data_IF_525952430085
#
_entry.id   IF_525952430085
#
_cell.length_a   1.000
_cell.length_b   1.000
_cell.length_c   1.000
_cell.angle_alpha   90.00
_cell.angle_beta   90.00
_cell.angle_gamma   90.00
#
_symmetry.space_group_name_H-M   'P 1'
#
loop_
_entity.id
_entity.type
_entity.pdbx_description
1 polymer ?
#
# COMPACT_ATOMS: atom_id res chain seq x y z
N UNK A 1 21.24 32.24 -16.25
CA UNK A 1 20.98 31.07 -16.36
C UNK A 1 20.98 29.97 -15.16
N UNK A 2 21.24 29.89 -14.65
CA UNK A 2 21.16 28.93 -13.38
C UNK A 2 20.04 28.93 -13.19
N UNK A 3 19.04 29.82 -12.06
CA UNK A 3 17.78 30.10 -12.06
C UNK A 3 17.02 29.38 -13.82
N UNK A 4 17.05 30.17 -14.36
CA UNK A 4 15.88 29.08 -15.93
C UNK A 4 16.24 27.81 -15.64
N UNK A 5 17.74 27.51 -15.61
CA UNK A 5 17.91 25.47 -15.67
C UNK A 5 17.43 25.24 -14.08
N UNK A 6 17.64 25.69 -13.30
CA UNK A 6 17.03 25.47 -11.69
C UNK A 6 15.43 24.97 -11.86
N UNK A 7 14.92 26.28 -12.68
CA UNK A 7 13.20 25.84 -12.70
C UNK A 7 12.77 25.17 -13.75
N UNK A 8 13.44 25.14 -14.97
CA UNK A 8 13.21 23.61 -15.67
C UNK A 8 13.72 22.25 -14.79
N UNK A 9 14.82 22.24 -14.36
CA UNK A 9 14.60 20.90 -13.60
C UNK A 9 13.81 20.89 -12.32
N UNK A 10 13.21 21.95 -11.75
CA UNK A 10 11.99 21.97 -10.46
C UNK A 10 11.03 20.73 -11.54
N UNK A 11 10.39 21.56 -12.57
CA UNK A 11 9.41 21.39 -13.42
C UNK A 11 9.48 19.97 -13.58
N UNK A 12 10.68 19.49 -13.95
CA UNK A 12 10.88 17.85 -15.06
C UNK A 12 10.57 17.11 -13.37
N UNK A 13 11.31 17.32 -12.12
CA UNK A 13 11.26 16.57 -11.04
C UNK A 13 9.89 16.63 -10.35
N UNK A 14 9.39 17.66 -10.80
CA UNK A 14 7.43 17.94 -10.29
C UNK A 14 6.96 16.58 -11.42
N UNK A 15 6.88 16.56 -12.78
CA UNK A 15 6.50 15.70 -13.57
C UNK A 15 6.84 14.50 -13.29
N UNK A 16 7.79 13.93 -12.70
CA UNK A 16 8.28 12.64 -12.44
C UNK A 16 7.55 12.30 -11.12
N UNK A 17 7.67 12.99 -9.69
CA UNK A 17 7.50 12.55 -8.64
C UNK A 17 5.93 12.52 -8.78
N UNK A 18 4.97 13.39 -9.46
CA UNK A 18 3.72 13.07 -9.74
C UNK A 18 3.30 12.26 -10.61
N UNK A 19 4.04 11.54 -11.53
CA UNK A 19 4.11 10.31 -12.04
C UNK A 19 4.07 8.96 -11.11
N UNK A 20 5.26 9.17 -10.13
CA UNK A 20 5.27 7.66 -9.29
C UNK A 20 4.44 7.86 -8.64
N UNK A 21 3.66 9.02 -7.72
CA UNK A 21 3.07 9.17 -7.05
C UNK A 21 1.44 8.45 -7.48
N UNK A 22 0.97 8.84 -8.57
CA UNK A 22 0.05 8.18 -9.49
C UNK A 22 -0.31 7.03 -9.38
N UNK A 23 1.55 6.04 -10.20
CA UNK A 23 1.35 4.70 -10.21
C UNK A 23 1.30 4.13 -8.57
N UNK A 24 2.03 4.80 -7.78
CA UNK A 24 1.66 4.25 -6.83
C UNK A 24 0.35 4.49 -5.93
N UNK A 25 -0.56 5.44 -6.14
CA UNK A 25 -1.67 5.27 -5.79
C UNK A 25 -2.69 4.22 -6.38
N UNK A 26 -2.43 3.74 -7.87
CA UNK A 26 -3.09 3.04 -8.42
C UNK A 26 -2.69 1.69 -7.93
N UNK A 27 -2.01 1.21 -7.78
CA UNK A 27 -1.16 0.04 -6.49
C UNK A 27 -2.19 0.16 -5.20
N UNK A 28 -2.48 0.80 -4.48
CA UNK A 28 -3.46 0.83 -3.60
C UNK A 28 -4.96 0.28 -4.00
N UNK A 29 -5.24 0.21 -5.37
CA UNK A 29 -6.53 -0.24 -5.49
C UNK A 29 -7.72 1.03 -6.18
N UNK A 30 -6.75 2.24 -6.42
CA UNK A 30 -7.60 3.66 -7.02
C UNK A 30 -7.89 3.17 -8.69
N UNK A 31 -8.48 4.30 -8.74
CA UNK A 31 -8.73 3.96 -10.29
C UNK A 31 -7.82 5.00 -11.01
N UNK A 32 -6.71 4.32 -12.41
CA UNK A 32 -5.79 5.01 -12.56
C UNK A 32 -6.60 6.58 -13.11
N UNK A 33 -7.61 7.17 -13.27
CA UNK A 33 -8.02 8.36 -13.39
C UNK A 33 -8.16 9.25 -11.86
N UNK A 34 -8.52 8.47 -10.70
CA UNK A 34 -8.54 8.96 -9.95
C UNK A 34 -7.28 9.38 -9.05
N UNK A 35 -6.42 7.92 -9.51
CA UNK A 35 -4.64 8.14 -8.72
C UNK A 35 -3.90 9.42 -9.69
N UNK A 36 -4.21 9.51 -11.08
CA UNK A 36 -3.82 11.09 -11.46
C UNK A 36 -4.19 12.41 -10.87
N UNK A 37 -5.52 12.45 -11.30
CA UNK A 37 -6.10 13.59 -10.01
C UNK A 37 -5.86 13.58 -9.14
N UNK A 38 -5.55 12.32 -8.18
CA UNK A 38 -5.64 12.88 -6.97
C UNK A 38 -4.32 13.24 -6.34
N UNK A 39 -3.02 12.43 -7.11
CA UNK A 39 -1.55 12.68 -7.24
C UNK A 39 -1.24 14.68 -7.66
N UNK A 40 -1.74 14.73 -8.90
CA UNK A 40 -1.93 16.19 -9.22
C UNK A 40 -2.21 17.07 -8.45
N UNK A 41 -3.40 17.19 -7.73
CA UNK A 41 -4.40 18.36 -6.73
C UNK A 41 -3.80 17.94 -5.49
N UNK A 42 -3.10 16.76 -4.79
CA UNK A 42 -2.03 16.93 -3.69
C UNK A 42 -1.08 17.50 -4.14
N UNK A 43 -0.03 17.33 -4.73
CA UNK A 43 1.21 18.20 -5.50
C UNK A 43 1.07 19.61 -5.83
N UNK A 44 -0.60 19.93 -6.30
CA UNK A 44 -0.16 21.59 -6.56
C UNK A 44 -1.35 22.08 -5.17
N UNK A 45 -1.55 21.25 -4.22
CA UNK A 45 -2.41 21.94 -2.90
C UNK A 45 -4.01 22.33 -3.25
N UNK A 46 -3.94 21.87 -4.49
CA UNK A 46 -5.85 22.20 -4.84
C UNK A 46 -6.41 20.97 -4.09
N UNK A 47 -7.89 21.09 -3.05
CA UNK A 47 -7.72 19.97 -2.27
C UNK A 47 -8.95 19.22 -3.49
N UNK A 48 -9.56 18.05 -2.54
CA UNK A 48 -10.41 17.35 -3.17
C UNK A 48 -11.81 17.44 -2.81
N UNK A 49 -12.88 16.73 -3.42
CA UNK A 49 -14.69 16.81 -2.54
C UNK A 49 -14.38 15.85 -1.78
N UNK A 50 -15.22 16.09 -1.02
CA UNK A 50 -15.35 15.11 0.66
C UNK A 50 -15.30 13.72 0.26
N UNK A 51 -15.91 12.77 -0.87
CA UNK A 51 -15.81 11.64 -1.31
C UNK A 51 -14.39 11.38 -1.95
N UNK A 52 -13.76 12.01 -2.39
CA UNK A 52 -12.36 12.00 -2.73
C UNK A 52 -11.38 11.68 -1.81
N UNK A 53 -11.65 12.32 -1.07
CA UNK A 53 -11.04 12.28 0.37
C UNK A 53 -10.45 11.62 1.08
N UNK A 54 -12.46 11.02 1.46
CA UNK A 54 -12.32 10.00 2.14
C UNK A 54 -11.93 8.50 2.03
N UNK A 55 -11.85 8.30 0.30
CA UNK A 55 -11.46 7.52 -0.16
C UNK A 55 -9.61 7.69 0.08
N UNK A 56 -9.28 8.70 0.10
CA UNK A 56 -7.68 9.10 -0.08
C UNK A 56 -7.39 8.83 1.41
N UNK A 57 -7.85 9.42 2.18
CA UNK A 57 -7.47 9.14 3.42
C UNK A 57 -7.95 7.91 4.73
N UNK A 58 -8.94 7.02 4.06
CA UNK A 58 -9.21 5.78 4.83
C UNK A 58 -8.19 4.54 4.71
N UNK A 59 -6.74 4.96 4.20
CA UNK A 59 -5.73 3.95 3.92
C UNK A 59 -4.25 4.71 4.06
N UNK A 60 -3.38 4.11 5.27
CA UNK A 60 -2.38 4.74 5.94
C UNK A 60 -1.65 5.19 4.71
N UNK A 61 -1.41 4.51 3.50
CA UNK A 61 -0.49 4.14 2.80
C UNK A 61 -0.61 5.49 1.60
N UNK A 62 -1.61 5.31 1.28
CA UNK A 62 -2.37 6.88 0.45
C UNK A 62 -2.00 7.87 1.19
N UNK A 63 -2.77 7.72 2.39
CA UNK A 63 -2.41 9.10 3.17
C UNK A 63 -1.14 9.50 3.39
N UNK A 64 -0.22 8.83 3.33
CA UNK A 64 1.85 9.25 3.55
C UNK A 64 1.90 9.46 2.19
N UNK A 65 1.43 8.56 1.35
CA UNK A 65 1.75 9.73 -0.16
C UNK A 65 1.35 11.07 -0.35
N UNK A 66 -0.11 10.88 0.17
CA UNK A 66 -0.63 12.36 -0.35
C UNK A 66 0.20 13.68 0.60
N UNK A 67 0.53 12.91 1.73
CA UNK A 67 1.42 14.04 2.97
C UNK A 67 2.35 14.52 2.50
N UNK A 68 3.33 13.71 1.82
CA UNK A 68 4.55 13.89 1.12
C UNK A 68 4.36 14.60 -0.22
N UNK A 69 3.48 14.57 -0.77
CA UNK A 69 3.13 15.24 -2.15
C UNK A 69 3.01 16.66 -1.63
N UNK A 70 2.58 16.93 -0.53
CA UNK A 70 1.70 18.38 -0.30
C UNK A 70 3.00 19.03 0.29
N UNK A 71 3.95 18.71 1.24
CA UNK A 71 5.08 19.09 1.50
C UNK A 71 6.07 19.50 0.26
N UNK A 72 6.30 18.69 -0.83
CA UNK A 72 6.63 18.43 -2.01
C UNK A 72 6.68 19.40 -3.19
N UNK A 73 5.09 19.79 -2.95
CA UNK A 73 4.44 20.63 -4.17
C UNK A 73 4.53 22.26 -3.91
N UNK A 74 4.63 22.25 -2.14
CA UNK A 74 4.79 23.52 -1.81
C UNK A 74 6.17 23.87 -1.72
N UNK A 75 7.06 23.46 -1.66
CA UNK A 75 9.05 22.91 -1.39
C UNK A 75 8.76 23.21 -3.20
N UNK A 76 8.44 22.90 -4.05
CA UNK A 76 8.62 22.94 -5.28
C UNK A 76 8.31 24.43 -5.96
N UNK A 77 6.93 24.77 -5.69
CA UNK A 77 6.65 25.92 -5.97
C UNK A 77 7.65 27.38 -5.72
N UNK A 78 7.58 27.31 -4.20
CA UNK A 78 8.55 27.96 -3.58
C UNK A 78 10.27 28.07 -4.14
N UNK A 79 10.67 27.23 -4.59
CA UNK A 79 11.54 27.28 -4.78
C UNK A 79 11.56 27.15 -6.68
N UNK A 80 10.86 27.35 -7.14
CA UNK A 80 10.70 27.49 -8.77
C UNK A 80 10.27 28.61 -8.80
N UNK A 81 9.86 29.67 -7.92
CA UNK A 81 9.54 31.10 -8.02
C UNK A 81 10.85 32.06 -7.56
N UNK A 82 11.44 31.02 -6.24
CA UNK A 82 12.67 32.52 -6.26
C UNK A 82 13.75 31.88 -6.78
N UNK A 83 13.79 30.89 -8.15
CA UNK A 83 14.70 30.46 -8.93
C UNK A 83 14.44 31.13 -10.24
N UNK A 84 12.97 31.48 -10.48
CA UNK A 84 12.45 32.29 -12.04
C UNK A 84 13.05 34.29 -10.95
N UNK A 85 12.66 34.01 -9.57
CA UNK A 85 13.09 35.82 -9.41
C UNK A 85 14.87 36.22 -9.71
N UNK A 86 15.60 35.25 -9.42
CA UNK A 86 17.16 35.10 -9.14
C UNK A 86 17.52 34.88 -11.44
N UNK A 87 16.64 33.68 -11.84
CA UNK A 87 16.90 34.07 -13.38
C UNK A 87 16.88 35.36 -14.10
N UNK A 88 15.59 36.28 -13.44
CA UNK A 88 15.33 37.39 -14.33
C UNK A 88 16.14 38.69 -13.56
N UNK A 89 16.55 38.63 -12.55
CA UNK A 89 17.00 39.63 -11.31
C UNK A 89 18.07 40.88 -12.08
N UNK A 90 18.65 40.33 -13.36
CA UNK A 90 19.81 40.81 -14.15
C UNK A 90 19.15 40.94 -15.36
N UNK A 91 18.26 41.64 -15.81
CA UNK A 91 17.77 41.56 -17.25
C UNK A 91 17.87 43.01 -17.84
N UNK A 92 18.55 43.90 -17.08
CA UNK A 92 18.34 45.28 -17.26
C UNK A 92 19.28 45.59 -18.21
N UNK A 93 20.29 45.51 -18.59
CA UNK A 93 21.00 45.71 -19.61
C UNK A 93 21.92 44.93 -20.42
N UNK A 94 21.39 43.85 -21.03
CA UNK A 94 21.87 42.80 -21.92
C UNK A 94 20.88 41.80 -23.08
N UNK A 95 21.66 42.24 -23.97
CA UNK A 95 20.70 41.28 -25.14
C UNK A 95 20.92 39.57 -24.56
N UNK A 96 21.30 39.31 -23.74
CA UNK A 96 20.84 37.73 -23.06
C UNK A 96 19.63 37.39 -22.63
N UNK A 97 18.87 38.94 -22.62
CA UNK A 97 17.48 38.40 -21.80
C UNK A 97 16.61 37.55 -22.70
N UNK A 98 16.20 38.11 -23.92
CA UNK A 98 15.54 37.00 -24.89
C UNK A 98 15.84 35.81 -24.87
N UNK A 99 17.55 35.49 -25.00
CA UNK A 99 17.86 34.16 -24.83
C UNK A 99 17.27 33.48 -23.87
N UNK A 100 17.22 34.21 -22.68
CA UNK A 100 17.08 33.15 -21.36
C UNK A 100 15.28 33.13 -21.76
N UNK A 101 14.28 34.17 -21.65
CA UNK A 101 12.91 33.82 -22.56
C UNK A 101 12.79 32.50 -23.32
N UNK A 102 13.50 32.77 -24.29
CA UNK A 102 13.45 31.99 -25.38
C UNK A 102 14.02 30.30 -25.15
N UNK A 103 14.96 30.71 -23.94
CA UNK A 103 14.92 29.05 -23.31
C UNK A 103 14.46 28.64 -22.85
N UNK A 104 13.81 29.13 -21.18
CA UNK A 104 12.65 29.22 -20.49
C UNK A 104 11.37 28.23 -21.45
N UNK A 105 10.47 28.97 -22.19
CA UNK A 105 9.97 28.22 -23.48
C UNK A 105 10.23 27.31 -23.80
N UNK A 106 11.44 27.36 -24.80
CA UNK A 106 11.80 26.18 -25.32
C UNK A 106 11.79 24.54 -24.32
N UNK A 107 12.28 24.91 -23.33
CA UNK A 107 12.36 24.33 -21.86
C UNK A 107 11.04 23.68 -21.46
N UNK A 108 10.04 24.69 -21.39
CA UNK A 108 8.91 24.42 -20.88
C UNK A 108 7.85 23.20 -22.15
N UNK A 109 8.40 23.77 -23.11
CA UNK A 109 7.52 23.04 -24.51
C UNK A 109 8.08 21.60 -24.43
N UNK A 110 9.42 21.33 -24.41
CA UNK A 110 10.20 20.34 -24.68
C UNK A 110 9.70 19.17 -23.15
N UNK A 111 9.46 19.99 -22.08
CA UNK A 111 8.96 18.97 -20.84
C UNK A 111 7.60 18.90 -21.43
N UNK A 112 6.68 19.81 -21.72
CA UNK A 112 5.43 19.14 -22.36
C UNK A 112 5.09 18.08 -22.93
N UNK A 113 5.65 18.63 -24.09
CA UNK A 113 5.99 16.79 -25.68
C UNK A 113 6.01 16.13 -24.64
N UNK A 114 7.13 16.01 -24.10
CA UNK A 114 7.67 14.65 -22.74
C UNK A 114 6.79 14.39 -22.40
N UNK A 115 6.04 15.34 -21.04
CA UNK A 115 4.95 14.96 -20.68
C UNK A 115 3.36 14.52 -20.70
N UNK A 116 3.51 14.73 -22.67
CA UNK A 116 2.03 14.03 -23.01
C UNK A 116 2.60 12.85 -24.04
N UNK A 117 3.61 12.81 -24.52
CA UNK A 117 4.03 11.79 -25.00
C UNK A 117 3.50 10.50 -24.59
N UNK A 118 2.95 9.55 -25.12
CA UNK A 118 2.23 7.78 -24.84
C UNK A 118 3.05 7.00 -24.19
N UNK A 119 4.40 7.27 -25.47
CA UNK A 119 5.73 6.41 -25.56
C UNK A 119 6.78 6.68 -23.97
N UNK A 120 6.65 7.70 -23.76
CA UNK A 120 7.31 8.41 -22.45
C UNK A 120 6.50 8.13 -21.37
N UNK A 121 5.34 8.11 -21.11
CA UNK A 121 4.43 7.07 -20.46
C UNK A 121 4.60 6.09 -20.29
N UNK A 122 4.82 4.70 -21.17
CA UNK A 122 4.97 3.87 -20.75
C UNK A 122 6.39 3.12 -20.67
N UNK A 123 6.92 3.91 -21.42
CA UNK A 123 8.77 3.23 -20.90
C UNK A 123 8.92 3.95 -19.14
N UNK A 124 7.99 5.27 -18.68
CA UNK A 124 8.36 5.43 -17.31
C UNK A 124 7.33 4.87 -16.80
N UNK A 125 6.37 4.08 -16.72
CA UNK A 125 5.27 3.01 -16.23
C UNK A 125 5.72 1.85 -16.01
N UNK A 126 6.30 1.27 -16.64
CA UNK A 126 7.37 -0.06 -17.16
C UNK A 126 8.86 0.14 -15.59
N UNK A 127 9.34 1.38 -16.14
CA UNK A 127 10.61 1.53 -15.00
C UNK A 127 10.22 1.48 -13.35
N UNK A 128 8.69 2.25 -13.30
CA UNK A 128 8.31 2.93 -11.94
C UNK A 128 7.78 1.41 -11.43
N UNK A 129 7.23 0.82 -12.02
CA UNK A 129 5.93 -0.35 -11.75
C UNK A 129 7.50 -1.52 -11.24
N UNK A 130 8.79 -1.64 -11.81
CA UNK A 130 9.85 -3.01 -12.07
C UNK A 130 10.58 -2.19 -10.48
N UNK A 131 10.68 -1.05 -10.25
CA UNK A 131 11.37 -0.76 -9.01
C UNK A 131 10.45 -0.12 -7.97
N UNK A 132 9.39 -0.01 -8.01
CA UNK A 132 8.37 -0.19 -6.90
C UNK A 132 8.45 -1.88 -6.30
N UNK A 133 8.40 -2.93 -7.64
CA UNK A 133 7.74 -4.05 -6.81
C UNK A 133 9.07 -4.37 -6.67
N UNK A 134 10.49 -3.92 -6.45
CA UNK A 134 12.30 -4.48 -6.83
C UNK A 134 12.25 -3.96 -5.17
N UNK A 135 11.53 -2.65 -4.61
CA UNK A 135 12.43 -1.91 -3.30
C UNK A 135 10.73 -1.86 -2.45
N UNK A 136 9.56 -1.89 -2.97
CA UNK A 136 8.15 -1.85 -2.29
C UNK A 136 7.79 -2.90 -1.64
N UNK A 137 7.88 -4.08 -0.95
CA UNK A 137 6.89 -4.79 -0.23
C UNK A 137 5.84 -3.94 0.25
N UNK A 138 5.08 -3.44 -0.85
CA UNK A 138 3.99 -2.94 -0.76
C UNK A 138 3.03 -4.01 -0.01
N UNK A 139 3.22 -4.16 1.41
CA UNK A 139 2.46 -5.60 1.85
C UNK A 139 1.10 -5.29 1.74
N UNK A 140 0.20 -5.40 0.65
CA UNK A 140 -1.28 -4.52 0.67
C UNK A 140 -1.85 -5.64 1.42
N UNK A 141 -1.31 -6.98 1.83
CA UNK A 141 -1.84 -7.67 3.05
C UNK A 141 -1.69 -7.45 4.46
N UNK A 142 -1.22 -5.91 4.73
CA UNK A 142 -1.07 -5.20 6.00
C UNK A 142 -2.10 -4.24 6.60
N UNK A 143 -3.24 -4.14 5.95
CA UNK A 143 -4.05 -3.05 5.91
C UNK A 143 -4.89 -3.53 7.24
N UNK A 144 -4.83 -5.16 7.85
CA UNK A 144 -5.76 -5.22 8.62
C UNK A 144 -4.51 -5.48 9.71
N UNK A 145 -3.51 -5.04 10.25
CA UNK A 145 -3.08 -4.92 11.02
C UNK A 145 -2.81 -3.44 11.92
N UNK A 146 -4.02 -2.61 11.11
CA UNK A 146 -4.02 -1.33 12.12
C UNK A 146 -4.90 -1.10 13.46
N UNK A 147 -5.39 -2.61 13.07
CA UNK A 147 -6.51 -3.15 14.67
C UNK A 147 -4.89 -3.13 15.67
N UNK A 148 -4.33 -2.28 16.26
CA UNK A 148 -3.35 -3.12 17.49
C UNK A 148 -3.55 -4.29 18.08
N UNK A 149 -3.59 -5.40 17.31
CA UNK A 149 -3.93 -6.68 17.74
C UNK A 149 -2.34 -7.16 18.79
N UNK A 150 -2.35 -6.88 20.01
CA UNK A 150 -1.35 -6.38 21.14
C UNK A 150 -0.46 -8.30 20.64
N UNK A 151 1.22 -8.04 20.33
CA UNK A 151 1.57 -9.02 20.52
C UNK A 151 2.22 -9.31 18.75
N UNK A 152 2.13 -11.07 18.90
CA UNK A 152 2.31 -11.06 17.48
C UNK A 152 1.19 -11.54 16.78
N UNK A 153 0.37 -10.87 17.25
CA UNK A 153 -1.03 -11.19 16.20
C UNK A 153 -1.46 -10.26 15.34
N UNK A 154 -1.84 -10.58 13.90
CA UNK A 154 -2.46 -10.02 12.82
C UNK A 154 -3.78 -10.42 11.82
N UNK A 155 -4.08 -9.73 11.14
CA UNK A 155 -5.25 -9.80 10.67
C UNK A 155 -4.61 -10.29 9.13
N UNK A 156 -5.01 -11.57 7.98
CA UNK A 156 -4.31 -11.38 6.56
C UNK A 156 -5.45 -11.74 5.74
N UNK A 157 -5.68 -11.43 4.55
CA UNK A 157 -6.63 -12.03 3.38
C UNK A 157 -5.32 -13.01 3.00
N UNK A 158 -5.82 -14.34 2.42
CA UNK A 158 -5.46 -15.61 1.99
C UNK A 158 -6.11 -16.18 0.59
N UNK A 159 -5.61 -15.99 -0.71
CA UNK A 159 -6.23 -16.65 -1.34
C UNK A 159 -6.27 -18.03 -1.71
N UNK A 160 -6.97 -18.48 -2.09
CA UNK A 160 -7.31 -20.11 -2.48
C UNK A 160 -7.42 -20.62 -3.74
N UNK A 161 -6.04 -21.13 -3.99
CA UNK A 161 -5.81 -21.91 -5.54
C UNK A 161 -6.24 -23.12 -5.52
N UNK A 162 -6.15 -23.82 -6.76
CA UNK A 162 -6.29 -25.40 -6.75
C UNK A 162 -5.30 -26.16 -6.00
N UNK A 163 -4.62 -25.79 -5.34
CA UNK A 163 -3.15 -26.36 -4.72
C UNK A 163 -3.16 -26.26 -3.26
N UNK A 164 -3.86 -25.06 -2.79
CA UNK A 164 -4.08 -25.03 -1.29
C UNK A 164 -4.62 -25.44 -0.61
N UNK A 165 -4.07 -26.15 0.71
CA UNK A 165 -4.37 -27.14 1.69
C UNK A 165 -6.23 -27.33 2.00
N UNK A 166 -6.65 -25.93 2.14
CA UNK A 166 -7.69 -25.52 2.35
C UNK A 166 -8.86 -25.56 1.43
N UNK A 167 -8.61 -25.71 0.42
CA UNK A 167 -9.23 -26.25 -1.24
C UNK A 167 -10.40 -27.44 -1.16
N UNK A 168 -11.79 -27.10 -1.03
CA UNK A 168 -12.77 -27.99 -0.98
C UNK A 168 -13.28 -28.58 0.29
N UNK A 169 -12.61 -27.67 1.31
CA UNK A 169 -12.48 -28.54 2.69
C UNK A 169 -13.83 -27.51 3.41
N UNK A 170 -14.78 -28.43 3.92
CA UNK A 170 -16.01 -27.66 4.84
C UNK A 170 -15.01 -26.85 6.28
N UNK A 171 -15.34 -25.79 6.47
CA UNK A 171 -14.63 -24.74 8.10
C UNK A 171 -14.79 -25.92 9.09
N UNK A 172 -15.71 -26.62 9.40
CA UNK A 172 -15.62 -27.75 10.34
C UNK A 172 -14.52 -28.03 10.47
N UNK A 173 -14.23 -28.91 9.16
CA UNK A 173 -13.08 -30.32 8.89
C UNK A 173 -11.88 -29.16 8.73
N UNK A 174 -11.38 -28.20 9.09
CA UNK A 174 -10.29 -27.43 8.68
C UNK A 174 -9.66 -26.93 9.88
N UNK A 175 -10.12 -26.73 10.90
CA UNK A 175 -9.95 -27.24 12.63
C UNK A 175 -8.52 -25.44 12.50
N UNK A 176 -9.02 -24.43 12.04
CA UNK A 176 -7.76 -23.83 11.53
C UNK A 176 -8.02 -23.44 13.02
N UNK A 177 -9.14 -23.45 13.89
CA UNK A 177 -8.86 -22.67 15.32
C UNK A 177 -7.97 -23.16 16.24
N UNK A 178 -7.35 -24.52 15.89
CA UNK A 178 -6.93 -25.71 16.31
C UNK A 178 -4.78 -25.27 16.42
N UNK A 179 -5.34 -24.59 15.20
CA UNK A 179 -3.64 -24.08 14.45
C UNK A 179 -3.66 -22.33 15.52
N UNK A 180 -4.58 -21.90 16.42
CA UNK A 180 -4.81 -20.68 16.27
C UNK A 180 -5.30 -19.67 15.88
N UNK A 181 -5.82 -20.21 14.97
CA UNK A 181 -6.50 -19.49 13.43
C UNK A 181 -7.80 -19.14 13.97
N UNK A 182 -8.10 -18.07 13.86
CA UNK A 182 -9.98 -17.37 13.89
C UNK A 182 -9.84 -16.94 12.47
N UNK A 183 -10.64 -17.73 11.57
CA UNK A 183 -11.60 -17.03 10.23
C UNK A 183 -12.59 -16.14 10.84
N UNK A 184 -12.83 -15.01 9.78
CA UNK A 184 -13.61 -13.64 10.25
C UNK A 184 -14.45 -13.66 9.29
N UNK A 185 -13.73 -13.23 7.99
CA UNK A 185 -14.78 -13.88 6.60
C UNK A 185 -14.64 -14.34 5.37
N UNK A 186 -15.30 -14.52 4.51
CA UNK A 186 -14.98 -15.66 3.13
C UNK A 186 -15.44 -14.39 1.92
N UNK A 187 -14.57 -14.31 1.20
CA UNK A 187 -15.08 -13.38 -0.32
C UNK A 187 -14.78 -14.41 -1.36
N UNK A 188 -16.14 -14.78 -1.83
CA UNK A 188 -16.25 -15.45 -3.02
C UNK A 188 -15.30 -14.93 -4.16
N UNK A 189 -15.28 -15.89 -4.94
CA UNK A 189 -14.90 -15.58 -6.55
C UNK A 189 -15.45 -14.30 -6.75
N UNK A 190 -17.36 -14.18 -6.97
CA UNK A 190 -18.00 -13.48 -7.30
C UNK A 190 -18.03 -12.00 -6.72
N UNK A 191 -17.25 -12.16 -5.73
CA UNK A 191 -16.96 -10.83 -4.64
C UNK A 191 -17.99 -10.77 -3.88
N UNK A 192 -18.85 -12.35 -3.35
CA UNK A 192 -19.92 -11.98 -2.33
C UNK A 192 -19.13 -11.77 -0.99
N UNK A 193 -19.55 -11.32 -0.31
CA UNK A 193 -19.09 -10.97 1.40
C UNK A 193 -19.62 -12.09 2.29
N UNK A 194 -19.44 -13.25 2.98
CA UNK A 194 -19.85 -14.25 4.12
C UNK A 194 -19.56 -13.97 5.11
N UNK A 195 -19.72 -13.20 5.85
CA UNK A 195 -19.36 -12.57 7.30
C UNK A 195 -19.48 -13.72 8.16
N UNK A 196 -21.16 -14.13 8.60
CA UNK A 196 -21.69 -15.11 9.35
C UNK A 196 -21.85 -16.52 8.60
N UNK A 197 -21.15 -17.48 9.32
CA UNK A 197 -20.69 -18.63 8.68
C UNK A 197 -20.91 -19.48 9.28
N UNK A 198 -21.46 -21.01 8.59
CA UNK A 198 -21.90 -22.28 9.40
C UNK A 198 -20.68 -22.80 9.33
N UNK A 199 -20.34 -24.41 9.94
CA UNK A 199 -19.33 -24.87 9.87
C UNK A 199 -19.34 -25.72 8.59
N UNK A 200 -20.66 -26.00 7.72
CA UNK A 200 -20.77 -26.55 6.31
C UNK A 200 -20.25 -25.82 5.46
N UNK A 201 -20.24 -24.37 5.47
CA UNK A 201 -19.40 -23.68 4.50
C UNK A 201 -18.43 -24.18 3.69
N UNK A 202 -17.88 -24.87 2.31
CA UNK A 202 -16.97 -25.09 1.81
C UNK A 202 -16.69 -24.29 1.44
N UNK A 203 -15.13 -24.30 1.45
CA UNK A 203 -14.08 -23.36 0.96
C UNK A 203 -13.49 -24.01 -0.76
N UNK A 204 -14.27 -22.74 -1.69
CA UNK A 204 -13.72 -23.28 -2.84
C UNK A 204 -12.64 -22.69 -3.74
N UNK A 205 -12.61 -22.85 -4.46
CA UNK A 205 -11.37 -22.44 -5.58
C UNK A 205 -11.25 -20.71 -5.73
N UNK A 206 -10.70 -19.97 -5.79
CA UNK A 206 -10.59 -18.77 -6.03
C UNK A 206 -11.20 -17.38 -4.79
N UNK A 207 -11.53 -18.41 -3.80
CA UNK A 207 -12.14 -17.32 -2.65
C UNK A 207 -10.76 -16.26 -1.85
N UNK A 208 -11.29 -16.13 -1.55
CA UNK A 208 -9.60 -15.03 -0.72
C UNK A 208 -10.65 -15.39 0.93
N UNK A 209 -9.95 -15.56 2.22
CA UNK A 209 -10.22 -16.04 3.54
C UNK A 209 -9.51 -14.92 3.98
N UNK A 210 -10.36 -14.09 4.79
CA UNK A 210 -9.70 -13.11 6.03
C UNK A 210 -9.44 -13.64 7.43
N UNK A 211 -8.62 -14.12 7.53
CA UNK A 211 -7.86 -14.80 8.89
C UNK A 211 -7.39 -14.18 10.16
N UNK A 212 -7.42 -13.91 10.98
CA UNK A 212 -6.54 -13.56 12.79
C UNK A 212 -6.16 -14.44 12.89
N UNK A 213 -4.69 -14.42 13.52
CA UNK A 213 -3.77 -15.50 14.27
C UNK A 213 -2.52 -14.51 14.42
N UNK A 214 -1.17 -15.66 14.88
CA UNK A 214 0.05 -15.05 14.92
C UNK A 214 0.39 -15.12 13.46
N UNK A 215 1.24 -14.10 13.20
CA UNK A 215 1.88 -13.83 12.14
C UNK A 215 2.80 -14.66 11.26
N UNK A 216 3.56 -15.83 12.30
CA UNK A 216 4.17 -16.78 12.04
C UNK A 216 3.46 -17.97 11.26
N UNK A 217 2.03 -18.52 11.77
CA UNK A 217 1.16 -19.44 11.70
C UNK A 217 0.25 -18.61 9.90
N UNK A 218 0.45 -17.44 10.23
CA UNK A 218 -0.89 -17.33 8.84
C UNK A 218 0.77 -17.44 7.40
N UNK A 219 1.49 -16.87 7.87
CA UNK A 219 2.94 -17.37 6.67
C UNK A 219 2.96 -18.59 6.37
N UNK A 220 2.63 -19.79 7.17
CA UNK A 220 2.36 -21.06 6.93
C UNK A 220 1.89 -21.68 6.26
N UNK A 221 -0.07 -21.12 6.66
CA UNK A 221 -1.11 -21.61 5.72
C UNK A 221 -1.27 -21.01 4.77
N UNK A 222 -1.03 -19.22 4.28
CA UNK A 222 -0.65 -19.13 2.98
C UNK A 222 0.27 -19.65 2.06
N UNK A 223 1.00 -20.49 2.38
CA UNK A 223 2.22 -21.16 1.68
C UNK A 223 1.81 -22.97 1.54
N UNK A 224 0.59 -23.28 2.42
CA UNK A 224 0.22 -24.21 2.52
C UNK A 224 -0.21 -25.42 1.40
N UNK A 225 0.57 -26.50 0.82
CA UNK A 225 0.02 -27.24 -0.61
C UNK A 225 -0.93 -28.18 0.15
N UNK A 226 -1.79 -28.76 -0.61
CA UNK A 226 -2.49 -30.12 -0.42
C UNK A 226 -2.04 -31.12 -0.43
N UNK A 227 -1.70 -31.90 0.47
CA UNK A 227 -1.44 -33.30 0.29
C UNK A 227 -1.04 -33.83 1.87
N UNK A 228 0.04 -34.72 2.20
CA UNK A 228 1.19 -35.38 3.01
C UNK A 228 1.67 -34.68 3.87
N UNK A 229 2.20 -33.81 2.84
CA UNK A 229 3.00 -32.66 3.64
C UNK A 229 2.29 -31.28 4.34
N UNK A 230 1.37 -30.94 3.68
CA UNK A 230 0.41 -29.96 4.23
C UNK A 230 -0.47 -30.74 5.45
N UNK A 231 -0.50 -31.83 5.56
CA UNK A 231 -1.30 -32.39 6.85
C UNK A 231 -0.08 -32.13 7.96
N UNK A 232 0.87 -33.01 7.99
CA UNK A 232 1.94 -32.61 8.83
C UNK A 232 1.87 -31.51 9.06
N UNK A 233 2.22 -30.43 8.74
CA UNK A 233 2.29 -29.20 8.88
C UNK A 233 1.42 -28.34 9.67
N UNK A 234 -0.01 -29.62 9.10
CA UNK A 234 -1.46 -28.98 10.31
C UNK A 234 -0.61 -29.51 11.47
N UNK A 235 -0.51 -30.83 11.45
CA UNK A 235 -0.08 -31.14 13.20
C UNK A 235 0.95 -31.00 13.82
N UNK A 236 1.72 -30.70 13.45
CA UNK A 236 3.00 -29.60 13.99
C UNK A 236 2.88 -28.30 14.71
N UNK A 237 1.53 -27.78 13.89
CA UNK A 237 1.19 -26.46 14.11
C UNK A 237 0.35 -26.98 15.20
N UNK A 238 -0.62 -27.41 15.56
CA UNK A 238 -1.64 -27.52 16.52
C UNK A 238 0.00 -28.02 17.56
N UNK A 239 0.09 -28.44 18.03
CA UNK A 239 1.26 -29.14 18.79
C UNK A 239 1.40 -27.90 19.20
N UNK A 240 2.65 -26.96 18.52
CA UNK A 240 3.07 -25.56 18.89
C UNK A 240 2.04 -24.40 19.43
N UNK A 241 0.57 -24.70 18.89
CA UNK A 241 -0.19 -23.82 19.39
C UNK A 241 -0.57 -24.74 20.81
N UNK A 242 -0.99 -25.99 21.13
CA UNK A 242 -1.23 -26.37 22.84
C UNK A 242 -0.28 -25.77 23.40
N UNK A 243 1.00 -25.87 23.52
CA UNK A 243 1.99 -25.24 24.64
C UNK A 243 1.71 -23.96 24.88
N UNK A 244 1.64 -23.03 23.59
CA UNK A 244 1.18 -21.60 23.48
C UNK A 244 0.04 -21.29 24.35
N UNK A 245 -0.94 -21.90 24.39
CA UNK A 245 -1.95 -21.80 25.48
C UNK A 245 -2.09 -22.58 26.50
N UNK A 246 -1.22 -23.24 26.89
CA UNK A 246 -0.60 -23.70 28.47
C UNK A 246 0.39 -22.35 28.70
N UNK A 247 1.45 -21.64 28.36
CA UNK A 247 1.74 -20.78 28.75
C UNK A 247 1.01 -19.83 28.60
N UNK A 248 -0.04 -19.48 27.92
CA UNK A 248 -0.78 -17.96 27.99
C UNK A 248 -1.58 -18.00 29.54
N UNK A 249 -1.95 -19.67 29.54
CA UNK A 249 -3.47 -20.16 30.77
C UNK A 249 -1.87 -19.77 32.47
N UNK A 250 -1.22 -20.10 32.08
CA UNK A 250 -0.03 -19.77 33.30
C UNK A 250 0.37 -18.18 33.24
N UNK A 251 0.28 -17.02 32.18
CA UNK A 251 0.92 -16.11 32.40
C UNK A 251 -0.59 -15.39 33.18
N UNK A 252 -2.26 -15.85 32.68
CA UNK A 252 -3.16 -15.46 33.15
C UNK A 252 -3.58 -15.69 34.37
N UNK A 253 -2.75 -16.87 34.64
CA UNK A 253 -2.98 -17.07 36.43
C UNK A 253 -2.15 -16.73 37.23
N UNK A 254 -0.86 -15.95 36.55
CA UNK A 254 -0.20 -15.12 37.32
C UNK A 254 -0.88 -13.86 37.94
N UNK A 255 -1.35 -13.39 36.90
CA UNK A 255 -1.92 -11.81 36.29
C UNK A 255 -3.24 -11.61 37.29
N UNK A 256 -3.75 -12.75 37.86
CA UNK A 256 -4.99 -12.68 38.29
C UNK A 256 -4.24 -13.03 39.63
N UNK A 257 -3.56 -13.80 40.44
CA UNK A 257 -3.43 -13.72 41.97
C UNK A 257 -2.15 -12.63 42.36
N UNK A 258 -1.43 -11.71 41.43
CA UNK A 258 -0.94 -10.30 41.86
C UNK A 258 -1.95 -9.36 41.92
N UNK A 259 -3.43 -9.25 41.63
CA UNK A 259 -4.30 -8.25 41.27
C UNK A 259 -5.30 -8.52 42.83
N UNK A 260 -5.03 -9.80 43.49
CA UNK A 260 -5.45 -10.51 44.88
C UNK A 260 -4.59 -10.50 45.86
N UNK A 261 -3.65 -9.70 45.70
CA UNK A 261 -2.39 -9.06 46.74
C UNK A 261 -2.19 -7.77 47.41
N UNK A 262 -2.99 -6.90 46.52
CA UNK A 262 -2.40 -5.75 46.41
C UNK A 262 -4.29 -5.08 47.09
N UNK A 263 -5.45 -5.50 46.85
CA UNK A 263 -6.72 -5.38 47.72
C UNK A 263 -6.88 -5.49 48.88
#
# INVERSE_FOLDING_TARGET
>A
MTGIISVIIILAFSIIITRIASIALTHTGLSHQASRFQARSAFTGVGFTTNESEKAVNHPVRRRILQLLMILGNAGIVTGVASLIIGFSGIGNNAGGWLRILILIAGIALLWTLANSKWANKKLSIIIDKFLTRYTKLDVNDYASLLHLSGEFRISEISIDENHWLTGKKLINSKLRDEGLNLIAIIRSDKTFIGNRNGETKIKKGDSLIIYGRAKTLNKIDKRFKGIVGNTEHDELVEEQEEVLEHEKEEDRESSSDKKKVG
#
